data_IF_428791050669
#
_entry.id   IF_428791050669
#
_cell.length_a   1.000
_cell.length_b   1.000
_cell.length_c   1.000
_cell.angle_alpha   90.00
_cell.angle_beta   90.00
_cell.angle_gamma   90.00
#
_symmetry.space_group_name_H-M   'P 1'
#
loop_
_entity.id
_entity.type
_entity.pdbx_description
1 polymer ?
#
# COMPACT_ATOMS: atom_id res chain seq x y z
N UNK A 1 -19.49 6.44 -7.63
CA UNK A 1 -18.52 6.99 -6.95
C UNK A 1 -18.34 8.37 -5.64
N UNK A 2 -18.63 8.53 -4.69
CA UNK A 2 -18.87 9.59 -3.30
C UNK A 2 -17.72 10.52 -4.09
N UNK A 3 -17.98 12.01 -3.52
CA UNK A 3 -16.80 12.75 -3.39
C UNK A 3 -15.06 12.43 -2.93
N UNK A 4 -15.62 12.16 -1.81
CA UNK A 4 -14.26 11.08 -1.49
C UNK A 4 -13.69 10.18 -2.28
N UNK A 5 -14.36 9.10 -2.71
CA UNK A 5 -13.75 8.27 -3.81
C UNK A 5 -12.51 8.59 -4.65
N UNK A 6 -11.49 7.56 -4.21
CA UNK A 6 -10.70 7.78 -5.66
C UNK A 6 -9.98 6.63 -5.89
N UNK A 7 -8.78 6.59 -6.71
CA UNK A 7 -8.51 5.61 -7.59
C UNK A 7 -6.96 5.70 -7.46
N UNK A 8 -6.23 4.74 -6.91
CA UNK A 8 -5.05 4.97 -6.75
C UNK A 8 -3.84 4.17 -7.69
N UNK A 9 -2.89 4.57 -8.06
CA UNK A 9 -2.15 3.96 -9.31
C UNK A 9 -1.31 2.37 -8.58
N UNK A 10 -1.06 1.75 -9.63
CA UNK A 10 -0.63 0.47 -9.57
C UNK A 10 1.13 0.62 -9.22
N UNK A 11 1.90 0.71 -8.27
CA UNK A 11 2.56 0.24 -8.01
C UNK A 11 3.85 -1.13 -7.81
N UNK A 12 4.35 -1.73 -8.71
CA UNK A 12 4.99 -2.93 -8.00
C UNK A 12 6.48 -2.22 -7.72
N UNK A 13 6.57 -2.79 -6.83
CA UNK A 13 8.21 -3.10 -6.09
C UNK A 13 8.66 -4.53 -6.42
N UNK A 14 9.86 -4.49 -6.72
CA UNK A 14 10.83 -6.38 -7.09
C UNK A 14 11.43 -6.12 -5.58
N UNK A 15 10.64 -7.28 -4.90
CA UNK A 15 11.65 -7.65 -3.75
C UNK A 15 12.35 -8.90 -4.03
N UNK A 16 13.54 -9.02 -3.98
CA UNK A 16 14.24 -9.87 -4.02
C UNK A 16 16.04 -10.22 -3.42
N UNK A 17 16.55 -11.68 -3.48
CA UNK A 17 17.61 -11.66 -2.35
C UNK A 17 18.98 -11.17 -3.29
N UNK A 18 18.63 -10.76 -4.37
CA UNK A 18 19.52 -9.77 -5.20
C UNK A 18 19.28 -8.24 -5.07
N UNK A 19 18.88 -8.21 -4.57
CA UNK A 19 18.05 -6.48 -4.36
C UNK A 19 19.31 -5.91 -3.51
N UNK A 20 19.52 -4.40 -3.72
CA UNK A 20 20.70 -4.14 -3.11
C UNK A 20 20.68 -3.91 -2.06
N UNK A 21 21.69 -3.70 -1.27
CA UNK A 21 21.95 -3.59 0.62
C UNK A 21 21.11 -2.52 1.19
N UNK A 22 21.00 -2.32 2.15
CA UNK A 22 20.77 -1.50 2.69
C UNK A 22 22.16 -0.74 3.85
N UNK A 23 22.66 0.07 3.41
CA UNK A 23 23.91 0.75 3.93
C UNK A 23 23.90 0.94 5.84
N UNK A 24 24.59 0.36 6.39
CA UNK A 24 24.75 0.21 8.07
C UNK A 24 24.02 -0.39 8.76
N UNK A 25 23.10 -1.07 8.01
CA UNK A 25 22.50 -2.37 9.04
C UNK A 25 23.19 -3.63 9.37
N UNK A 26 22.53 -4.27 10.31
CA UNK A 26 23.23 -5.07 10.84
C UNK A 26 22.68 -6.44 10.43
N UNK A 27 21.87 -6.17 9.67
CA UNK A 27 20.93 -7.33 8.72
C UNK A 27 21.82 -7.81 8.01
N UNK A 28 22.20 -8.75 7.58
CA UNK A 28 23.06 -9.13 6.04
C UNK A 28 22.25 -9.80 5.15
N UNK A 29 20.25 -10.16 5.82
CA UNK A 29 19.36 -9.77 4.46
C UNK A 29 18.63 -8.80 4.60
N UNK A 30 18.80 -8.06 4.64
CA UNK A 30 18.48 -6.50 5.08
C UNK A 30 18.61 -6.38 2.82
N UNK A 31 17.48 -5.58 2.45
CA UNK A 31 17.31 -5.63 1.14
C UNK A 31 16.37 -4.25 0.49
N UNK A 32 16.97 -3.35 -0.55
CA UNK A 32 16.11 -2.13 -0.23
C UNK A 32 15.45 -3.02 -1.54
N UNK A 33 13.60 -2.46 -1.62
CA UNK A 33 13.21 -3.04 -2.77
C UNK A 33 13.38 -2.24 -4.08
N UNK A 34 13.00 -2.70 -4.82
CA UNK A 34 13.35 -1.72 -6.40
C UNK A 34 12.36 -1.49 -7.14
N UNK A 35 11.75 -0.03 -6.95
CA UNK A 35 10.45 0.23 -7.83
C UNK A 35 10.78 0.16 -8.98
N UNK A 36 9.82 -0.18 -9.86
CA UNK A 36 9.78 -0.56 -11.24
C UNK A 36 9.66 1.12 -11.95
N UNK A 37 8.68 1.66 -11.50
CA UNK A 37 8.72 3.38 -11.80
C UNK A 37 10.37 4.34 -11.46
N UNK A 38 10.89 4.20 -10.64
CA UNK A 38 12.26 4.63 -10.69
C UNK A 38 13.23 4.10 -11.74
N UNK A 39 13.12 2.97 -11.40
CA UNK A 39 14.02 2.25 -12.88
C UNK A 39 13.59 2.98 -13.75
N UNK A 40 12.01 3.03 -14.28
CA UNK A 40 11.59 3.73 -15.57
C UNK A 40 11.74 5.14 -15.48
N UNK A 41 11.67 5.85 -14.12
CA UNK A 41 11.90 7.36 -14.31
C UNK A 41 13.43 7.30 -14.82
N UNK A 42 14.10 7.03 -14.20
CA UNK A 42 16.19 7.07 -13.86
C UNK A 42 16.38 7.11 -15.69
N UNK A 43 15.82 5.65 -16.43
CA UNK A 43 15.87 5.79 -18.24
C UNK A 43 15.50 7.07 -18.56
N UNK A 44 14.15 7.25 -18.66
CA UNK A 44 13.07 8.03 -18.91
C UNK A 44 13.83 9.66 -19.26
N UNK A 45 14.45 9.92 -18.06
CA UNK A 45 15.13 11.18 -17.73
C UNK A 45 16.40 11.39 -18.57
N UNK A 46 17.37 10.08 -18.45
CA UNK A 46 18.03 10.09 -19.10
C UNK A 46 18.18 10.74 -20.75
N UNK A 47 16.79 9.62 -21.58
CA UNK A 47 16.53 9.55 -22.60
C UNK A 47 16.10 10.70 -23.28
N UNK A 48 14.79 11.57 -22.33
CA UNK A 48 13.81 12.70 -22.43
C UNK A 48 14.83 14.22 -22.54
N UNK A 49 14.83 14.19 -20.88
CA UNK A 49 15.45 15.36 -20.15
C UNK A 49 16.69 15.70 -21.00
N UNK A 50 17.89 14.91 -20.73
CA UNK A 50 19.39 14.79 -20.93
C UNK A 50 19.32 14.37 -22.36
N UNK A 51 18.34 14.01 -23.43
CA UNK A 51 18.64 13.94 -24.57
C UNK A 51 19.87 12.53 -25.45
N UNK A 52 20.14 11.86 -24.28
CA UNK A 52 20.47 10.35 -24.66
C UNK A 52 20.03 9.79 -25.10
N UNK A 53 19.57 9.30 -26.57
CA UNK A 53 19.56 8.80 -27.28
C UNK A 53 20.46 7.56 -27.82
N UNK A 54 21.97 8.04 -27.95
CA UNK A 54 22.60 7.46 -28.80
C UNK A 54 23.13 5.60 -28.19
N UNK A 55 23.45 4.71 -28.81
CA UNK A 55 23.95 3.80 -28.47
C UNK A 55 24.62 3.62 -27.38
N UNK A 56 25.60 4.20 -27.28
CA UNK A 56 27.11 4.33 -26.49
C UNK A 56 26.58 5.09 -25.09
N UNK A 57 25.96 6.11 -25.16
CA UNK A 57 25.27 6.68 -24.23
C UNK A 57 24.46 5.75 -23.33
N UNK A 58 23.16 4.97 -24.06
CA UNK A 58 22.36 4.18 -23.44
C UNK A 58 22.63 2.89 -22.66
N UNK A 59 24.31 2.42 -23.50
CA UNK A 59 24.88 1.61 -23.21
C UNK A 59 25.78 1.91 -21.68
N UNK A 60 26.29 2.84 -21.86
CA UNK A 60 27.11 3.30 -20.28
C UNK A 60 26.21 3.82 -19.27
N UNK A 61 24.52 4.06 -19.78
CA UNK A 61 23.79 3.99 -18.57
C UNK A 61 23.10 2.45 -17.98
N UNK A 62 23.13 1.77 -18.63
CA UNK A 62 23.06 -0.19 -18.62
C UNK A 62 24.32 -0.24 -17.52
N UNK A 63 25.15 0.13 -18.35
CA UNK A 63 26.54 -0.49 -17.27
C UNK A 63 26.27 -0.24 -16.07
N UNK A 64 26.45 1.46 -15.81
CA UNK A 64 26.41 2.09 -14.70
C UNK A 64 25.27 1.47 -13.78
N UNK A 65 24.17 1.06 -14.01
CA UNK A 65 22.81 0.72 -13.41
C UNK A 65 23.52 -0.75 -12.75
N UNK A 66 23.77 -1.63 -13.79
CA UNK A 66 24.25 -3.20 -13.62
C UNK A 66 25.11 -3.22 -12.08
N UNK A 67 26.14 -1.79 -11.74
CA UNK A 67 26.67 -2.24 -10.51
C UNK A 67 26.05 -1.76 -9.77
N UNK A 68 24.61 -1.21 -9.49
CA UNK A 68 24.48 -0.90 -7.99
C UNK A 68 23.07 -1.73 -8.12
N UNK A 69 22.42 -2.46 -9.05
CA UNK A 69 21.14 -3.13 -9.55
C UNK A 69 21.49 -4.37 -9.94
N UNK A 70 21.59 -5.41 -9.77
CA UNK A 70 21.52 -6.92 -10.09
C UNK A 70 20.77 -6.89 -11.40
N UNK A 71 21.70 -7.81 -12.72
CA UNK A 71 20.82 -7.57 -13.93
C UNK A 71 19.52 -8.40 -13.60
N UNK A 72 19.64 -9.45 -13.01
CA UNK A 72 18.30 -10.55 -12.87
C UNK A 72 17.24 -9.23 -12.19
N UNK A 73 17.75 -8.33 -11.00
CA UNK A 73 16.67 -7.78 -10.87
C UNK A 73 16.04 -6.84 -11.60
N UNK A 74 16.80 -6.07 -12.36
CA UNK A 74 16.35 -5.27 -13.65
C UNK A 74 15.41 -6.46 -14.77
N UNK A 75 15.25 -7.14 -15.22
CA UNK A 75 14.90 -8.36 -15.57
C UNK A 75 13.43 -8.67 -15.01
N UNK A 76 13.63 -8.62 -13.85
CA UNK A 76 12.67 -8.98 -12.84
C UNK A 76 11.33 -7.55 -12.85
N UNK A 77 11.99 -6.38 -12.32
CA UNK A 77 11.47 -4.90 -13.08
C UNK A 77 10.90 -4.98 -14.04
N UNK A 78 11.27 -5.21 -15.54
CA UNK A 78 10.59 -5.19 -16.55
C UNK A 78 9.73 -6.42 -16.92
N UNK A 79 9.79 -7.45 -16.29
CA UNK A 79 8.58 -8.70 -16.20
C UNK A 79 7.40 -7.84 -15.37
N UNK A 80 8.13 -7.74 -14.11
CA UNK A 80 6.98 -7.16 -13.44
C UNK A 80 5.75 -5.79 -13.91
N UNK A 81 6.51 -4.97 -14.56
CA UNK A 81 6.28 -3.99 -15.52
C UNK A 81 4.99 -4.51 -16.25
N UNK A 82 5.34 -5.20 -16.96
CA UNK A 82 4.68 -6.44 -18.05
C UNK A 82 3.55 -7.02 -17.50
N UNK A 83 3.62 -7.68 -16.37
CA UNK A 83 2.65 -8.23 -15.80
C UNK A 83 1.57 -7.34 -15.37
N UNK A 84 1.68 -6.09 -14.72
CA UNK A 84 0.59 -5.33 -14.35
C UNK A 84 0.02 -4.41 -15.49
N UNK A 85 0.61 -4.27 -16.74
CA UNK A 85 0.04 -3.53 -17.25
C UNK A 85 -1.11 -4.46 -17.83
N UNK A 86 -0.70 -6.22 -18.16
CA UNK A 86 -1.53 -7.44 -18.05
C UNK A 86 -2.73 -7.40 -17.50
N UNK A 87 -2.46 -7.33 -16.24
CA UNK A 87 -3.72 -7.77 -14.81
C UNK A 87 -4.36 -6.84 -15.13
N UNK A 88 -3.87 -5.04 -15.21
CA UNK A 88 -5.05 -3.90 -15.61
C UNK A 88 -5.83 -4.16 -16.77
N UNK A 89 -5.12 -4.60 -17.75
CA UNK A 89 -6.11 -4.79 -19.22
C UNK A 89 -6.99 -6.05 -18.71
N UNK A 90 -7.20 -6.90 -17.48
CA UNK A 90 -7.97 -8.05 -17.58
C UNK A 90 -8.87 -7.54 -16.79
N UNK A 91 -8.42 -6.64 -15.81
CA UNK A 91 -9.57 -6.11 -14.76
C UNK A 91 -10.34 -5.35 -15.45
N UNK A 92 -9.63 -4.31 -16.54
CA UNK A 92 -10.60 -3.21 -17.03
C UNK A 92 -11.78 -4.09 -18.06
N UNK A 93 -11.01 -5.24 -18.59
CA UNK A 93 -12.11 -5.72 -19.67
C UNK A 93 -13.31 -6.49 -18.75
N UNK A 94 -13.43 -6.22 -17.46
CA UNK A 94 -14.69 -6.68 -16.78
C UNK A 94 -15.71 -5.26 -16.56
N UNK A 95 -14.95 -4.02 -17.14
CA UNK A 95 -15.72 -2.60 -17.22
C UNK A 95 -16.00 -1.96 -18.65
N UNK A 96 -16.77 -1.50 -18.73
CA UNK A 96 -17.58 -0.76 -19.92
C UNK A 96 -16.34 0.17 -20.07
N UNK A 97 -15.90 0.44 -21.28
CA UNK A 97 -14.47 1.50 -21.21
C UNK A 97 -14.64 1.11 -22.77
N UNK A 98 -14.51 2.33 -23.50
CA UNK A 98 -14.34 2.13 -24.99
C UNK A 98 -12.81 1.80 -25.90
N UNK A 99 -12.65 1.51 -26.42
CA UNK A 99 -11.38 0.29 -26.21
C UNK A 99 -10.14 1.97 -26.53
N UNK A 100 -10.63 2.86 -26.94
CA UNK A 100 -9.91 4.11 -27.11
C UNK A 100 -9.51 4.55 -26.20
N UNK A 101 -10.14 4.87 -24.77
CA UNK A 101 -9.47 4.64 -23.66
C UNK A 101 -9.01 4.07 -22.88
N UNK A 102 -9.34 2.76 -23.19
CA UNK A 102 -8.23 1.43 -22.32
C UNK A 102 -6.80 1.69 -22.18
N UNK A 103 -5.94 2.16 -23.25
CA UNK A 103 -4.85 2.21 -23.31
C UNK A 103 -4.53 3.37 -22.13
N UNK A 104 -5.28 4.41 -22.23
CA UNK A 104 -5.08 5.51 -21.95
C UNK A 104 -5.56 5.24 -19.71
N UNK A 105 -6.35 4.72 -19.71
CA UNK A 105 -6.27 4.49 -18.18
C UNK A 105 -5.36 3.27 -17.59
N UNK A 106 -4.87 2.51 -18.52
CA UNK A 106 -3.94 1.62 -18.14
C UNK A 106 -2.14 2.15 -17.74
N UNK A 107 -2.18 3.01 -18.53
CA UNK A 107 -0.95 4.16 -18.87
C UNK A 107 -1.28 5.01 -17.39
N UNK A 108 -2.23 5.55 -17.45
CA UNK A 108 -2.25 6.16 -15.77
C UNK A 108 -2.26 5.37 -14.61
N UNK A 109 -3.02 4.07 -14.75
CA UNK A 109 -2.82 3.45 -13.37
C UNK A 109 -1.66 2.66 -12.87
N UNK A 110 -0.82 2.58 -14.58
CA UNK A 110 0.36 1.74 -13.96
C UNK A 110 1.40 3.43 -13.72
N UNK A 111 1.20 4.30 -13.78
CA UNK A 111 1.72 5.42 -12.59
C UNK A 111 2.79 6.08 -13.69
N UNK A 112 2.12 6.25 -14.91
CA UNK A 112 3.00 6.96 -16.05
C UNK A 112 2.44 8.70 -15.62
N UNK A 113 1.50 8.60 -14.46
CA UNK A 113 0.82 10.02 -13.68
C UNK A 113 2.10 11.18 -12.64
N UNK A 114 3.36 9.86 -12.82
CA UNK A 114 4.40 11.20 -12.30
C UNK A 114 4.53 11.17 -10.75
N UNK A 115 3.17 10.34 -10.27
CA UNK A 115 3.86 10.04 -8.77
C UNK A 115 2.68 8.71 -7.66
N UNK A 116 3.31 8.31 -6.92
CA UNK A 116 2.46 7.23 -6.35
C UNK A 116 1.70 7.74 -6.00
N UNK A 117 1.69 8.88 -4.92
CA UNK A 117 0.57 9.39 -3.97
C UNK A 117 -0.64 10.48 -4.87
N UNK A 118 -0.31 10.11 -6.53
CA UNK A 118 -1.75 10.76 -7.32
C UNK A 118 -2.85 9.65 -7.33
N UNK A 119 -3.63 10.57 -6.18
CA UNK A 119 -4.90 9.71 -6.17
C UNK A 119 -6.05 10.43 -7.36
N UNK A 120 -6.86 9.30 -8.31
CA UNK A 120 -7.51 9.75 -9.23
C UNK A 120 -9.03 10.10 -8.64
N UNK A 121 -9.49 11.42 -8.80
CA UNK A 121 -10.84 11.55 -8.27
C UNK A 121 -11.65 11.26 -9.55
N UNK A 122 -13.17 11.37 -9.19
CA UNK A 122 -14.30 11.30 -9.48
C UNK A 122 -14.21 12.08 -11.33
N UNK A 123 -13.88 13.15 -11.17
CA UNK A 123 -13.87 13.93 -12.40
C UNK A 123 -13.02 13.62 -13.25
N UNK A 124 -11.41 13.58 -13.13
CA UNK A 124 -10.52 12.74 -13.88
C UNK A 124 -11.01 11.48 -14.54
N UNK A 125 -10.89 10.56 -13.40
CA UNK A 125 -11.63 8.92 -13.98
C UNK A 125 -12.56 9.56 -15.23
N UNK A 126 -13.65 10.33 -15.01
CA UNK A 126 -14.60 10.64 -16.55
C UNK A 126 -13.79 10.78 -17.38
N UNK A 127 -12.93 11.88 -17.52
CA UNK A 127 -12.08 12.52 -18.34
C UNK A 127 -11.49 11.55 -18.96
N UNK A 128 -10.74 10.38 -17.96
CA UNK A 128 -10.25 9.44 -18.89
C UNK A 128 -11.39 8.20 -19.63
N UNK A 129 -12.39 8.38 -19.41
CA UNK A 129 -13.40 7.36 -20.18
C UNK A 129 -13.70 6.51 -18.98
N UNK A 130 -13.28 6.67 -17.70
CA UNK A 130 -14.35 5.65 -16.88
C UNK A 130 -15.57 6.13 -16.57
N UNK A 131 -16.67 4.85 -16.84
CA UNK A 131 -17.89 5.23 -16.73
C UNK A 131 -18.29 5.17 -15.01
N UNK A 132 -18.44 6.82 -14.82
CA UNK A 132 -18.74 6.93 -13.34
C UNK A 132 -20.28 8.03 -13.19
N UNK A 133 -21.15 6.69 -12.28
CA UNK A 133 -22.09 6.95 -11.94
C UNK A 133 -21.78 7.85 -10.87
N UNK A 134 -22.32 9.22 -10.71
CA UNK A 134 -22.23 9.65 -9.04
C UNK A 134 -23.87 9.56 -8.34
N UNK A 135 -23.50 9.29 -7.24
CA UNK A 135 -24.29 8.81 -6.17
C UNK A 135 -25.57 10.22 -5.97
N UNK A 136 -27.21 10.07 -5.81
CA UNK A 136 -27.64 10.86 -5.38
C UNK A 136 -28.03 11.07 -4.43
N UNK A 137 -28.55 11.83 -3.50
CA UNK A 137 -28.45 12.36 -1.93
C UNK A 137 -28.70 10.82 -1.33
N UNK A 138 -29.33 10.20 -1.34
CA UNK A 138 -30.06 8.85 -0.52
C UNK A 138 -28.82 8.31 -0.88
N UNK A 139 -28.30 7.87 -1.90
CA UNK A 139 -27.47 7.07 -2.02
C UNK A 139 -25.84 7.34 -1.53
N UNK A 140 -25.55 8.26 -1.16
CA UNK A 140 -24.09 9.36 -0.84
C UNK A 140 -24.50 8.89 0.69
N UNK A 141 -25.45 9.25 1.24
CA UNK A 141 -26.00 8.80 2.75
C UNK A 141 -25.77 7.93 2.85
N UNK A 142 -26.64 7.15 2.27
CA UNK A 142 -26.15 5.51 2.58
C UNK A 142 -24.78 5.34 2.42
N UNK A 143 -23.99 5.18 1.62
CA UNK A 143 -22.42 5.10 1.52
C UNK A 143 -21.73 5.53 2.70
N UNK A 144 -22.13 6.64 2.73
CA UNK A 144 -21.30 7.40 4.18
C UNK A 144 -21.77 7.10 5.57
N UNK A 145 -22.74 6.29 5.32
CA UNK A 145 -23.17 5.98 6.78
C UNK A 145 -22.91 4.25 7.05
N UNK A 146 -22.64 3.38 6.21
CA UNK A 146 -21.46 2.89 5.59
C UNK A 146 -20.24 2.79 6.24
N UNK A 147 -19.99 3.80 5.51
CA UNK A 147 -18.30 4.23 6.12
C UNK A 147 -17.95 4.56 7.38
N UNK A 148 -18.66 5.24 8.16
CA UNK A 148 -18.64 5.69 9.47
C UNK A 148 -18.80 5.02 10.21
N UNK A 149 -19.72 3.80 10.22
CA UNK A 149 -19.85 2.72 11.13
C UNK A 149 -18.37 1.83 11.08
N UNK A 150 -18.09 1.16 9.95
CA UNK A 150 -16.44 0.72 9.72
C UNK A 150 -15.88 1.54 10.16
N UNK A 151 -15.54 2.78 9.77
CA UNK A 151 -14.47 3.62 10.33
C UNK A 151 -14.48 3.56 11.70
N UNK A 152 -15.51 4.34 12.48
CA UNK A 152 -16.02 3.91 13.84
C UNK A 152 -15.80 2.45 14.66
N UNK A 153 -15.87 1.34 14.13
CA UNK A 153 -15.57 -0.08 14.51
C UNK A 153 -14.41 -0.26 14.26
N UNK A 154 -13.51 -0.11 13.40
CA UNK A 154 -11.97 -0.07 13.42
C UNK A 154 -11.13 0.82 13.67
N UNK A 155 -11.83 1.69 14.42
CA UNK A 155 -11.00 3.09 14.78
C UNK A 155 -9.70 3.67 14.16
N UNK A 156 -10.31 4.20 12.60
CA UNK A 156 -9.35 4.47 11.68
C UNK A 156 -8.97 5.63 11.86
N UNK A 157 -9.54 6.84 13.18
CA UNK A 157 -8.96 7.53 13.25
C UNK A 157 -7.83 7.75 14.72
N UNK A 158 -8.31 6.39 15.17
CA UNK A 158 -7.00 6.42 16.50
C UNK A 158 -5.93 5.76 16.46
N UNK A 159 -4.52 6.44 16.33
CA UNK A 159 -3.70 5.26 16.02
C UNK A 159 -3.33 4.60 17.50
N UNK A 160 -2.94 3.55 17.59
CA UNK A 160 -2.57 2.54 17.93
C UNK A 160 -1.58 3.17 18.80
N UNK A 161 -1.87 3.45 20.35
CA UNK A 161 -0.75 4.18 21.09
C UNK A 161 -0.51 3.53 22.84
N UNK A 162 0.34 2.31 22.71
CA UNK A 162 0.51 1.60 24.10
C UNK A 162 0.53 2.37 25.35
N UNK A 163 1.58 3.39 25.46
CA UNK A 163 1.49 4.27 26.67
C UNK A 163 0.62 5.03 27.01
N UNK A 164 -0.64 5.58 25.79
CA UNK A 164 -2.09 5.74 26.16
C UNK A 164 -3.22 5.19 26.13
N UNK A 165 -3.12 3.92 26.15
CA UNK A 165 -4.01 2.90 26.53
C UNK A 165 -3.67 2.30 27.58
N UNK A 166 -2.07 2.24 28.38
CA UNK A 166 -1.75 2.17 29.68
C UNK A 166 -2.34 3.14 30.58
N UNK A 167 -1.95 4.38 30.38
CA UNK A 167 -2.30 5.38 31.13
C UNK A 167 -1.34 5.28 32.32
N UNK A 168 -2.12 5.35 33.14
CA UNK A 168 -1.70 5.41 34.57
C UNK A 168 -1.40 3.97 35.38
N UNK A 169 -1.50 3.11 34.35
CA UNK A 169 -2.03 1.50 35.06
C UNK A 169 -0.59 0.86 34.49
N UNK A 170 -0.39 -0.47 35.10
CA UNK A 170 0.85 -0.90 35.05
C UNK A 170 0.44 -2.06 33.75
N UNK A 171 -0.92 -2.47 33.46
CA UNK A 171 -1.44 -3.79 32.42
C UNK A 171 -2.94 -2.88 32.29
N UNK A 172 -3.18 -3.22 30.87
CA UNK A 172 -4.55 -2.91 30.30
C UNK A 172 -4.01 -4.03 29.16
N UNK A 173 -5.51 -4.85 29.00
CA UNK A 173 -6.11 -5.63 28.19
C UNK A 173 -6.74 -4.91 27.06
N UNK A 174 -6.38 -5.29 25.94
CA UNK A 174 -7.19 -4.63 24.55
C UNK A 174 -7.41 -5.86 23.86
N UNK A 175 -8.31 -5.35 22.79
CA UNK A 175 -8.79 -6.12 21.63
C UNK A 175 -9.20 -5.28 20.21
N UNK A 176 -8.52 -5.16 19.27
CA UNK A 176 -8.39 -4.24 18.79
C UNK A 176 -9.12 -5.46 17.08
N UNK A 177 -10.10 -4.42 16.28
CA UNK A 177 -10.53 -5.54 15.14
C UNK A 177 -10.06 -4.60 14.02
N UNK A 178 -9.15 -5.65 12.91
CA UNK A 178 -8.30 -5.00 11.76
C UNK A 178 -8.97 -5.49 11.13
N UNK A 179 -9.59 -6.12 10.66
CA UNK A 179 -10.42 -6.50 9.20
C UNK A 179 -12.22 -7.17 9.09
N UNK A 180 -13.12 -6.79 8.45
CA UNK A 180 -14.24 -7.08 8.38
C UNK A 180 -14.97 -7.43 7.29
N UNK A 181 -14.99 -8.75 7.53
CA UNK A 181 -15.78 -9.59 5.97
C UNK A 181 -17.58 -9.78 6.69
N UNK A 182 -18.21 -9.09 5.72
CA UNK A 182 -19.86 -8.51 5.99
C UNK A 182 -20.39 -8.91 4.95
N UNK A 183 -21.26 -9.67 5.04
CA UNK A 183 -22.60 -10.52 4.21
C UNK A 183 -24.12 -10.23 4.92
N UNK A 184 -25.33 -9.72 3.90
CA UNK A 184 -26.42 -9.92 4.83
C UNK A 184 -26.82 -11.52 5.05
N UNK A 185 -26.48 -11.87 4.10
CA UNK A 185 -27.13 -13.62 4.88
C UNK A 185 -25.63 -14.51 5.35
N UNK A 186 -24.48 -14.16 5.60
CA UNK A 186 -23.59 -15.05 5.87
C UNK A 186 -23.16 -14.19 7.05
N UNK A 187 -23.20 -12.81 7.82
CA UNK A 187 -23.19 -12.58 8.77
C UNK A 187 -21.94 -11.68 8.96
N UNK A 188 -21.03 -11.62 9.91
CA UNK A 188 -20.10 -10.96 10.17
C UNK A 188 -18.64 -11.92 10.47
N UNK A 189 -17.73 -11.83 10.04
CA UNK A 189 -16.09 -12.16 10.68
C UNK A 189 -15.20 -10.87 10.49
N UNK A 190 -14.81 -11.15 11.95
CA UNK A 190 -13.80 -10.32 12.19
C UNK A 190 -12.73 -10.61 12.55
N UNK A 191 -11.42 -9.97 12.18
CA UNK A 191 -10.03 -10.54 12.10
C UNK A 191 -9.65 -9.30 13.62
N UNK A 192 -9.58 -10.32 14.39
CA UNK A 192 -9.47 -9.45 15.76
C UNK A 192 -7.63 -9.64 16.52
N UNK A 193 -7.08 -8.99 16.79
CA UNK A 193 -6.09 -8.92 17.69
C UNK A 193 -6.51 -8.85 19.11
N UNK A 194 -6.26 -9.61 20.46
CA UNK A 194 -6.31 -9.42 21.91
C UNK A 194 -5.07 -9.86 22.52
N UNK A 195 -4.59 -8.60 23.32
CA UNK A 195 -4.05 -9.14 24.44
C UNK A 195 -3.68 -8.38 25.58
N UNK A 196 -2.50 -8.23 26.37
CA UNK A 196 -2.25 -7.65 28.01
C UNK A 196 -0.72 -6.87 27.52
N UNK A 197 -1.41 -5.78 27.32
CA UNK A 197 0.19 -4.67 27.61
C UNK A 197 0.28 -4.40 29.04
N UNK A 198 1.87 -4.47 29.48
CA UNK A 198 2.07 -4.60 30.61
C UNK A 198 3.87 -3.42 30.34
N UNK A 199 3.36 -2.74 31.68
CA UNK A 199 4.47 -1.73 32.23
C UNK A 199 5.22 -2.70 32.83
N UNK A 200 6.72 -3.14 32.24
CA UNK A 200 8.01 -3.21 32.50
C UNK A 200 9.01 -1.65 32.98
N UNK A 201 9.25 -2.07 34.38
CA UNK A 201 10.26 -0.99 34.70
C UNK A 201 11.54 -2.32 34.75
N UNK A 202 12.37 -1.97 34.05
CA UNK A 202 13.87 -2.73 33.94
C UNK A 202 14.58 -2.01 34.38
N UNK A 203 15.48 -2.23 36.08
CA UNK A 203 16.44 -1.47 36.49
C UNK A 203 17.50 -2.60 36.15
N UNK A 204 18.37 -2.00 34.74
CA UNK A 204 20.09 -2.40 35.00
C UNK A 204 20.76 -1.97 36.12
N UNK A 205 21.65 -2.52 36.33
CA UNK A 205 22.76 -2.32 37.83
C UNK A 205 23.72 -1.08 36.56
N UNK A 206 23.87 0.17 37.16
CA UNK A 206 24.14 1.41 36.69
C UNK A 206 24.01 2.23 35.82
N UNK A 207 22.52 2.19 35.60
CA UNK A 207 21.74 2.91 34.08
C UNK A 207 20.59 3.11 35.16
N UNK A 208 19.87 4.72 33.97
CA UNK A 208 18.88 5.29 34.39
C UNK A 208 17.67 3.62 34.38
N UNK A 209 16.62 3.97 35.40
CA UNK A 209 15.48 3.10 34.99
C UNK A 209 14.96 3.42 33.26
N UNK A 210 14.94 2.28 33.19
CA UNK A 210 13.99 2.00 31.44
C UNK A 210 12.97 1.96 31.79
N UNK A 211 11.68 2.10 30.90
CA UNK A 211 10.15 1.74 31.27
C UNK A 211 10.34 0.79 30.44
N UNK A 212 9.85 0.04 29.75
CA UNK A 212 9.56 -0.79 28.31
C UNK A 212 8.13 -1.50 28.49
N UNK A 213 7.26 -1.04 27.73
CA UNK A 213 6.04 -1.56 27.27
C UNK A 213 6.08 -3.01 26.24
N UNK A 214 5.96 -4.26 27.79
CA UNK A 214 5.70 -5.59 26.67
C UNK A 214 3.79 -5.97 26.41
N UNK A 215 3.66 -5.66 25.22
CA UNK A 215 2.88 -6.51 24.54
C UNK A 215 3.03 -7.92 24.54
N UNK A 216 1.91 -8.70 25.20
CA UNK A 216 1.98 -9.86 25.44
C UNK A 216 0.41 -10.53 24.45
N UNK A 217 0.23 -10.89 23.05
CA UNK A 217 -0.78 -11.11 22.54
C UNK A 217 -1.39 -12.26 23.05
N UNK A 218 -2.82 -12.59 23.17
CA UNK A 218 -3.09 -13.92 23.85
C UNK A 218 -3.97 -14.27 22.69
N UNK A 219 -4.18 -13.57 21.14
CA UNK A 219 -4.85 -13.92 20.50
C UNK A 219 -4.98 -12.96 19.11
N UNK A 220 -4.80 -13.82 17.62
CA UNK A 220 -4.79 -13.19 16.86
C UNK A 220 -5.20 -13.89 15.66
N UNK A 221 -6.32 -13.45 15.26
CA UNK A 221 -7.40 -14.26 13.94
C UNK A 221 -8.62 -14.10 13.73
N UNK A 222 -9.19 -14.72 12.83
CA UNK A 222 -10.58 -14.64 12.31
C UNK A 222 -11.68 -15.13 13.51
N UNK A 223 -12.58 -13.79 13.60
CA UNK A 223 -13.90 -14.80 14.54
C UNK A 223 -15.02 -14.47 14.10
N UNK A 224 -16.07 -15.53 13.80
CA UNK A 224 -17.63 -15.43 13.44
C UNK A 224 -18.72 -14.54 14.19
N UNK A 225 -18.94 -13.79 14.00
CA UNK A 225 -19.40 -12.91 15.22
C UNK A 225 -21.23 -13.19 14.15
N UNK A 226 -22.12 -12.95 15.52
CA UNK A 226 -23.52 -12.54 14.84
C UNK A 226 -23.67 -11.72 14.55
N UNK A 227 -24.26 -11.41 13.56
CA UNK A 227 -25.51 -10.37 13.25
C UNK A 227 -26.23 -9.78 13.89
N UNK A 228 -26.79 -9.36 15.09
CA UNK A 228 -27.95 -8.90 15.68
C UNK A 228 -28.95 -8.22 14.68
#
# INVERSE_FOLDING_TARGET
MTKQATLGPIDPSVNGPLNPAIPGTNNPNARVPVSVEFVDSYLQMAQSELGITDQRGLSDILIDLTKHIHPLTLGQVYKSKAQIKMLAKKLLANHEIEPEHEDAVIKFLCSESGSHDYTMHRKEAKELGLKIEKPNMDLYNCIKSIYDDIEKELELRTPFEPNVMLGNQNQVTYQLRRALIESLEYGCDVFVSEGILNRQVIQQPNQQQQTMIQDNRTFEGWRKEKIN
#
